data_IF_704514965748
#
_entry.id   IF_704514965748
#
_cell.length_a   1.000
_cell.length_b   1.000
_cell.length_c   1.000
_cell.angle_alpha   90.00
_cell.angle_beta   90.00
_cell.angle_gamma   90.00
#
_symmetry.space_group_name_H-M   'P 1'
#
loop_
_entity.id
_entity.type
_entity.pdbx_description
1 polymer ?
#
# COMPACT_ATOMS: atom_id res chain seq x y z
N UNK A 1 -18.63 -15.86 1.54
CA UNK A 1 -18.92 -15.24 0.43
C UNK A 1 -18.14 -13.74 0.55
N UNK A 2 -19.31 -12.65 1.05
CA UNK A 2 -18.85 -11.24 1.53
C UNK A 2 -17.70 -11.23 1.88
N UNK A 3 -17.21 -11.79 3.33
CA UNK A 3 -16.08 -11.53 3.68
C UNK A 3 -14.86 -11.68 2.81
N UNK A 4 -14.34 -12.70 2.00
CA UNK A 4 -13.65 -12.94 1.06
C UNK A 4 -13.69 -11.98 -0.16
N UNK A 5 -15.14 -11.52 -0.73
CA UNK A 5 -14.85 -10.13 -1.46
C UNK A 5 -14.44 -8.77 -0.83
N UNK A 6 -15.00 -8.36 0.36
CA UNK A 6 -14.24 -7.28 1.55
C UNK A 6 -12.71 -7.61 1.50
N UNK A 7 -12.54 -8.60 1.24
CA UNK A 7 -10.61 -8.53 1.47
C UNK A 7 -9.92 -8.41 -0.01
N UNK A 8 -10.75 -9.02 -0.95
CA UNK A 8 -10.32 -8.75 -2.09
C UNK A 8 -10.01 -6.99 -2.65
N UNK A 9 -11.46 -6.47 -2.17
CA UNK A 9 -11.50 -5.19 -2.32
C UNK A 9 -11.08 -4.22 -1.84
N UNK A 10 -10.62 -4.82 -0.23
CA UNK A 10 -9.12 -3.84 0.02
C UNK A 10 -7.58 -3.96 -0.10
N UNK A 11 -7.32 -5.01 -0.96
CA UNK A 11 -6.01 -5.60 -1.58
C UNK A 11 -6.10 -4.34 -2.77
N UNK A 12 -7.30 -4.18 -3.63
CA UNK A 12 -7.30 -4.03 -4.48
C UNK A 12 -6.99 -2.11 -4.37
N UNK A 13 -8.03 -1.83 -3.06
CA UNK A 13 -7.54 -0.49 -2.68
C UNK A 13 -6.44 0.05 -2.45
N UNK A 14 -5.59 -1.23 -1.56
CA UNK A 14 -4.32 -0.53 -1.08
C UNK A 14 -3.10 -0.71 -2.74
N UNK A 15 -3.83 -1.52 -3.50
CA UNK A 15 -2.84 -1.33 -5.01
C UNK A 15 -3.08 -0.43 -5.83
N UNK A 16 -4.23 0.29 -5.76
CA UNK A 16 -4.50 1.85 -6.36
C UNK A 16 -3.59 2.63 -5.47
N UNK A 17 -3.99 2.86 -4.38
CA UNK A 17 -2.91 3.78 -3.24
C UNK A 17 -1.85 3.74 -3.31
N UNK A 18 -0.91 2.76 -3.79
CA UNK A 18 0.43 2.13 -3.94
C UNK A 18 1.27 2.92 -5.39
N UNK A 19 0.04 2.52 -6.20
CA UNK A 19 0.64 3.27 -7.12
C UNK A 19 0.10 5.00 -7.05
N UNK A 20 -0.66 5.37 -6.47
CA UNK A 20 -1.05 6.83 -6.32
C UNK A 20 0.68 7.23 -6.00
N UNK A 21 1.16 6.73 -5.28
CA UNK A 21 2.06 7.17 -4.25
C UNK A 21 3.62 6.68 -5.45
N UNK A 22 3.47 5.78 -6.10
CA UNK A 22 4.58 5.71 -7.09
C UNK A 22 4.23 6.64 -7.95
N UNK A 23 3.49 6.47 -8.77
CA UNK A 23 3.43 7.47 -10.35
C UNK A 23 3.57 9.20 -9.48
N UNK A 24 3.53 9.72 -8.45
CA UNK A 24 3.80 11.08 -8.22
C UNK A 24 5.49 10.72 -8.27
N UNK A 25 6.61 10.04 -8.45
CA UNK A 25 7.92 9.79 -8.15
C UNK A 25 8.60 10.58 -7.15
N UNK A 26 7.92 11.01 -5.88
CA UNK A 26 8.92 11.55 -4.83
C UNK A 26 9.07 10.66 -3.99
N UNK A 27 9.04 9.78 -3.87
CA UNK A 27 9.94 8.80 -2.91
C UNK A 27 9.78 7.47 -2.87
N UNK A 28 11.03 7.09 -2.69
CA UNK A 28 11.56 6.13 -3.16
C UNK A 28 10.39 4.82 -2.30
N UNK A 29 10.07 3.93 -3.39
CA UNK A 29 8.90 2.80 -2.52
C UNK A 29 9.69 2.06 -1.91
N UNK A 30 11.14 1.92 -1.38
CA UNK A 30 11.39 0.79 -0.35
C UNK A 30 11.61 2.20 1.10
N UNK A 31 11.93 3.72 0.87
CA UNK A 31 11.64 4.69 1.91
C UNK A 31 10.65 4.38 3.03
N UNK A 32 10.19 3.79 3.27
CA UNK A 32 8.85 3.41 4.42
C UNK A 32 8.31 4.51 4.36
N UNK A 33 9.31 5.12 5.74
CA UNK A 33 8.55 6.45 6.27
C UNK A 33 8.24 7.75 5.77
N UNK A 34 8.87 7.62 4.55
CA UNK A 34 8.69 9.07 3.48
C UNK A 34 7.58 8.28 2.96
N UNK A 35 7.03 7.31 2.16
CA UNK A 35 5.94 6.44 1.42
C UNK A 35 4.61 6.89 2.33
N UNK A 36 4.95 6.91 4.06
CA UNK A 36 3.96 6.58 4.80
C UNK A 36 3.47 8.37 4.40
N UNK A 37 4.31 9.41 4.95
CA UNK A 37 4.39 10.47 5.25
C UNK A 37 3.60 10.85 3.70
N UNK A 38 3.97 10.56 2.34
CA UNK A 38 3.30 11.02 0.83
C UNK A 38 2.00 10.29 1.61
N UNK A 39 1.83 9.07 2.02
CA UNK A 39 0.63 8.34 1.71
C UNK A 39 -0.54 9.22 3.06
N UNK A 40 -0.02 9.43 3.92
CA UNK A 40 -1.50 10.42 4.63
C UNK A 40 -1.38 11.92 4.58
N UNK A 41 -0.36 12.53 3.25
CA UNK A 41 -0.94 13.81 2.22
C UNK A 41 -2.05 13.39 1.38
N UNK A 42 -1.67 11.94 0.88
CA UNK A 42 -2.46 11.85 -0.63
C UNK A 42 -4.49 10.94 -0.07
N UNK A 43 -4.23 10.62 1.42
CA UNK A 43 -5.17 9.91 1.97
C UNK A 43 -5.44 8.75 1.75
N UNK A 44 -4.40 8.17 1.88
CA UNK A 44 -4.12 6.48 1.50
C UNK A 44 -4.22 5.92 2.53
N UNK A 45 -5.38 6.04 3.58
CA UNK A 45 -5.44 5.60 4.60
C UNK A 45 -4.77 3.69 4.50
N UNK A 46 -5.74 3.21 3.50
CA UNK A 46 -5.54 0.89 3.37
C UNK A 46 -4.13 1.20 3.31
N UNK A 47 -3.48 1.63 2.49
CA UNK A 47 -1.88 1.66 2.63
C UNK A 47 -1.02 1.79 4.07
N UNK A 48 -1.39 3.02 4.12
CA UNK A 48 -0.92 3.03 5.80
C UNK A 48 -1.31 2.46 6.24
N UNK A 49 -2.71 1.72 6.66
CA UNK A 49 -2.71 0.50 7.97
C UNK A 49 -2.13 -0.57 7.57
N UNK A 50 -2.29 -1.01 5.99
CA UNK A 50 -1.25 -2.41 5.63
C UNK A 50 0.37 -2.00 5.97
N UNK A 51 0.94 -0.71 5.98
CA UNK A 51 2.36 -0.86 6.36
C UNK A 51 2.65 -0.94 7.74
N UNK A 52 1.88 -0.21 8.59
CA UNK A 52 1.57 -0.52 9.89
C UNK A 52 1.50 -2.21 10.06
N UNK A 53 0.61 -2.47 9.92
CA UNK A 53 0.02 -4.17 10.19
C UNK A 53 1.55 -4.91 9.78
N UNK A 54 1.91 -5.11 8.71
CA UNK A 54 2.59 -5.51 7.67
C UNK A 54 3.87 -5.31 6.72
N UNK A 55 4.37 -4.61 7.31
CA UNK A 55 5.84 -3.88 6.52
C UNK A 55 6.49 -4.93 5.66
N UNK A 56 6.73 -6.07 6.24
CA UNK A 56 7.16 -6.92 5.49
C UNK A 56 6.52 -7.44 4.00
N UNK A 57 5.20 -7.71 4.00
CA UNK A 57 4.21 -7.44 2.84
C UNK A 57 4.40 -6.50 2.33
N UNK A 58 4.41 -5.41 2.59
CA UNK A 58 4.17 -4.42 2.00
C UNK A 58 6.04 -4.36 0.96
N UNK A 59 6.82 -4.19 1.52
CA UNK A 59 8.35 -4.37 0.65
C UNK A 59 7.88 -6.27 -0.30
N UNK A 60 7.13 -7.24 0.54
CA UNK A 60 7.16 -8.01 -0.71
C UNK A 60 6.23 -7.74 -1.47
N UNK A 61 5.11 -6.68 -1.50
CA UNK A 61 4.18 -6.21 -2.50
C UNK A 61 4.71 -5.48 -3.85
N UNK A 62 5.92 -4.42 -3.62
CA UNK A 62 6.56 -3.75 -4.02
C UNK A 62 7.88 -4.50 -5.15
N UNK A 63 8.41 -5.74 -4.63
CA UNK A 63 9.31 -6.46 -4.95
C UNK A 63 8.83 -7.27 -5.75
N UNK A 64 7.30 -7.90 -5.65
CA UNK A 64 6.73 -8.69 -6.61
C UNK A 64 5.29 -8.59 -6.74
N UNK A 65 4.45 -7.33 -6.86
CA UNK A 65 3.17 -7.60 -7.42
C UNK A 65 2.09 -8.07 -6.62
N UNK A 66 2.64 -9.27 -5.28
CA UNK A 66 2.10 -9.75 -4.71
C UNK A 66 1.79 -9.39 -3.27
N UNK A 67 0.43 -9.83 -2.73
CA UNK A 67 0.46 -9.60 -1.25
C UNK A 67 0.93 -11.11 -0.42
N UNK A 68 1.35 -11.27 0.31
CA UNK A 68 1.77 -12.39 1.66
C UNK A 68 0.12 -12.81 1.71
#
# INVERSE_FOLDING_TARGET
>A
MRRIEDELAKRDRIRKQVLTIRDTGEVNMFDVPNVERLAYYYNCHDLIEYIHEDRAGYLNLIMTGKFN
#
